data_IF_166907050862
#
_entry.id   IF_166907050862
#
_cell.length_a   1.000
_cell.length_b   1.000
_cell.length_c   1.000
_cell.angle_alpha   90.00
_cell.angle_beta   90.00
_cell.angle_gamma   90.00
#
_symmetry.space_group_name_H-M   'P 1'
#
loop_
_entity.id
_entity.type
_entity.pdbx_description
1 polymer ?
#
# COMPACT_ATOMS: atom_id res chain seq x y z
N UNK A 1 -25.80 -10.09 -2.93
CA UNK A 1 -25.88 -9.72 -2.24
C UNK A 1 -24.74 -10.50 -1.16
N UNK A 2 -24.59 -11.93 -1.36
CA UNK A 2 -23.96 -12.61 -0.64
C UNK A 2 -22.34 -12.96 -1.00
N UNK A 3 -22.16 -12.48 -2.48
CA UNK A 3 -20.57 -12.70 -3.31
C UNK A 3 -20.35 -11.21 -2.90
N UNK A 4 -21.08 -10.30 -2.97
CA UNK A 4 -20.57 -8.60 -2.80
C UNK A 4 -18.88 -8.60 -2.31
N UNK A 5 -18.65 -9.06 -0.97
CA UNK A 5 -17.34 -9.00 -0.48
C UNK A 5 -16.46 -9.43 -1.49
N UNK A 6 -16.69 -10.26 -1.35
CA UNK A 6 -15.63 -11.38 -2.43
C UNK A 6 -15.38 -10.69 -3.85
N UNK A 7 -16.39 -10.09 -4.47
CA UNK A 7 -16.02 -9.34 -5.86
C UNK A 7 -15.74 -8.30 -5.84
N UNK A 8 -15.89 -7.54 -4.67
CA UNK A 8 -15.33 -6.44 -4.28
C UNK A 8 -13.81 -6.13 -4.01
N UNK A 9 -13.32 -7.21 -3.39
CA UNK A 9 -11.87 -7.34 -2.64
C UNK A 9 -11.36 -8.02 -3.69
N UNK A 10 -11.29 -9.04 -4.80
CA UNK A 10 -10.99 -9.25 -5.83
C UNK A 10 -10.77 -8.30 -6.90
N UNK A 11 -11.52 -7.82 -7.05
CA UNK A 11 -12.01 -5.83 -8.14
C UNK A 11 -10.73 -4.66 -7.61
N UNK A 12 -10.66 -5.00 -5.91
CA UNK A 12 -9.31 -4.07 -5.67
C UNK A 12 -8.14 -4.30 -5.51
N UNK A 13 -8.09 -6.28 -5.57
CA UNK A 13 -6.67 -6.44 -5.35
C UNK A 13 -6.50 -6.39 -6.88
N UNK A 14 -7.21 -7.01 -7.97
CA UNK A 14 -6.85 -6.55 -9.17
C UNK A 14 -6.72 -4.87 -9.78
N UNK A 15 -7.20 -4.41 -9.69
CA UNK A 15 -7.10 -2.69 -9.89
C UNK A 15 -6.08 -2.39 -9.35
N UNK A 16 -5.37 -2.67 -8.18
CA UNK A 16 -3.98 -2.49 -7.76
C UNK A 16 -3.03 -3.31 -7.87
N UNK A 17 -3.13 -4.05 -8.42
CA UNK A 17 -1.92 -4.91 -9.20
C UNK A 17 -1.87 -4.41 -10.81
N UNK A 18 -2.89 -4.05 -10.90
CA UNK A 18 -2.79 -3.19 -12.91
C UNK A 18 -2.63 -2.42 -12.49
N UNK A 19 -2.58 -1.04 -11.67
CA UNK A 19 -2.21 0.29 -11.02
C UNK A 19 -0.59 0.11 -10.79
N UNK A 20 -0.03 -0.61 -10.00
CA UNK A 20 1.08 -1.78 -9.67
C UNK A 20 2.00 -1.84 -11.07
N UNK A 21 1.62 -2.48 -12.01
CA UNK A 21 2.46 -3.23 -12.58
C UNK A 21 2.07 -2.31 -13.92
N UNK A 22 1.44 -1.19 -14.28
CA UNK A 22 1.72 -0.07 -15.05
C UNK A 22 2.54 0.64 -14.96
N UNK A 23 2.59 1.48 -13.44
CA UNK A 23 4.02 2.09 -12.81
C UNK A 23 4.84 0.97 -12.88
N UNK A 24 5.21 0.30 -12.83
CA UNK A 24 6.58 -0.47 -12.75
C UNK A 24 7.04 -0.69 -14.59
N UNK A 25 6.24 -0.93 -15.17
CA UNK A 25 6.34 -0.82 -16.76
C UNK A 25 6.98 0.50 -17.31
N UNK A 26 5.97 1.66 -16.86
CA UNK A 26 6.60 3.08 -17.39
C UNK A 26 7.68 3.52 -16.63
N UNK A 27 7.80 3.23 -15.67
CA UNK A 27 9.35 3.25 -15.05
C UNK A 27 10.25 2.12 -15.59
N UNK A 28 10.14 1.52 -16.14
CA UNK A 28 11.04 0.53 -16.71
C UNK A 28 11.73 -0.11 -15.59
N UNK A 29 10.97 -0.13 -14.00
CA UNK A 29 11.71 -0.52 -12.82
C UNK A 29 11.53 -2.64 -13.26
N UNK A 30 10.71 -2.93 -14.37
CA UNK A 30 10.95 -4.24 -14.52
C UNK A 30 12.06 -4.52 -15.30
N UNK A 31 12.85 -3.54 -15.79
CA UNK A 31 13.91 -4.01 -16.95
C UNK A 31 15.16 -3.96 -15.76
N UNK A 32 15.25 -3.35 -14.56
CA UNK A 32 16.21 -3.49 -13.29
C UNK A 32 16.10 -4.63 -12.52
N UNK A 33 17.18 -5.04 -13.00
CA UNK A 33 17.43 -6.85 -12.46
C UNK A 33 17.95 -6.68 -10.95
N UNK A 34 16.92 -6.60 -10.28
CA UNK A 34 17.20 -6.09 -8.72
C UNK A 34 16.08 -7.39 -8.05
N UNK A 35 16.88 -8.32 -7.09
CA UNK A 35 16.28 -8.77 -6.32
C UNK A 35 15.11 -8.70 -5.58
N UNK A 36 14.00 -9.02 -4.96
CA UNK A 36 12.92 -7.95 -4.12
C UNK A 36 13.98 -8.81 -2.63
N UNK A 37 14.07 -7.39 -1.26
CA UNK A 37 14.75 -7.44 -0.87
C UNK A 37 13.54 -8.20 0.02
N UNK A 38 13.89 -8.71 1.90
CA UNK A 38 13.35 -8.83 2.38
C UNK A 38 11.75 -8.17 2.85
N UNK A 39 12.38 -6.92 3.32
CA UNK A 39 11.39 -6.03 3.60
C UNK A 39 10.51 -5.88 2.42
N UNK A 40 10.42 -5.97 1.41
CA UNK A 40 9.71 -6.18 0.30
C UNK A 40 8.37 -7.31 0.63
N UNK A 41 9.15 -8.30 0.49
CA UNK A 41 8.27 -9.93 0.68
C UNK A 41 7.62 -9.65 1.73
N UNK A 42 7.98 -8.79 3.13
CA UNK A 42 7.33 -9.25 4.26
C UNK A 42 6.31 -8.43 4.27
N UNK A 43 6.04 -7.37 3.65
CA UNK A 43 5.32 -6.48 3.13
C UNK A 43 3.97 -7.07 2.18
N UNK A 44 4.29 -7.71 1.15
CA UNK A 44 3.54 -7.65 -0.04
C UNK A 44 3.19 -9.12 0.17
N UNK A 45 3.84 -9.91 0.51
CA UNK A 45 3.32 -11.66 0.83
C UNK A 45 2.45 -11.52 1.28
N UNK A 46 2.14 -11.45 3.21
CA UNK A 46 0.97 -10.96 3.48
C UNK A 46 -0.04 -10.00 3.30
N UNK A 47 0.63 -9.19 2.62
CA UNK A 47 -0.73 -8.21 2.19
C UNK A 47 -1.18 -9.23 0.74
N UNK A 48 -0.74 -9.79 -0.06
CA UNK A 48 -1.56 -10.48 -1.11
C UNK A 48 -2.37 -11.52 -0.28
N UNK A 49 -1.57 -12.29 0.66
CA UNK A 49 -2.73 -13.82 1.69
C UNK A 49 -3.74 -13.17 2.24
N UNK A 50 -3.56 -11.70 2.71
CA UNK A 50 -4.96 -11.06 3.51
C UNK A 50 -6.07 -10.91 2.72
N UNK A 51 -5.81 -10.69 1.16
CA UNK A 51 -6.46 -10.92 0.09
C UNK A 51 -7.65 -12.12 0.17
N UNK A 52 -6.43 -13.18 -0.25
CA UNK A 52 -7.30 -14.61 -0.62
C UNK A 52 -7.58 -15.09 0.51
N UNK A 53 -6.69 -15.00 1.63
CA UNK A 53 -7.38 -15.54 2.93
C UNK A 53 -9.44 -15.01 3.10
N UNK A 54 -9.19 -13.79 3.44
CA UNK A 54 -10.72 -12.93 3.26
C UNK A 54 -11.64 -13.80 2.51
N UNK A 55 -11.25 -14.21 1.33
CA UNK A 55 -12.03 -14.50 0.31
C UNK A 55 -12.18 -16.25 0.48
N UNK A 56 -11.52 -17.26 1.04
CA UNK A 56 -11.59 -18.13 1.08
C UNK A 56 -12.45 -18.63 2.86
N UNK A 57 -11.69 -17.46 3.72
CA UNK A 57 -12.64 -17.60 4.90
C UNK A 57 -14.49 -17.22 4.70
N UNK A 58 -14.72 -16.19 4.04
CA UNK A 58 -15.87 -15.83 3.57
C UNK A 58 -16.83 -16.45 2.62
N UNK A 59 -16.01 -17.73 1.92
CA UNK A 59 -16.43 -18.67 0.99
C UNK A 59 -17.07 -19.75 2.44
N UNK A 60 -16.26 -20.13 3.02
CA UNK A 60 -15.85 -21.46 4.25
C UNK A 60 -17.53 -20.82 5.23
N UNK A 61 -17.23 -19.47 5.47
CA UNK A 61 -18.03 -19.08 6.80
C UNK A 61 -20.03 -19.17 6.65
N UNK A 62 -19.89 -18.66 5.03
CA UNK A 62 -21.65 -18.83 3.92
C UNK A 62 -22.52 -17.43 5.27
N UNK A 63 -21.73 -16.69 6.15
CA UNK A 63 -22.59 -16.05 6.65
C UNK A 63 -22.73 -14.26 6.27
N UNK A 64 -24.05 -13.68 6.81
CA UNK A 64 -24.16 -12.39 6.29
C UNK A 64 -23.56 -11.25 7.04
N UNK A 65 -22.87 -10.94 6.19
CA UNK A 65 -22.32 -9.59 6.71
C UNK A 65 -23.37 -8.54 6.92
N UNK A 66 -23.25 -7.77 8.41
CA UNK A 66 -23.43 -6.46 8.90
C UNK A 66 -23.36 -5.20 8.05
N UNK A 67 -24.49 -4.81 7.01
CA UNK A 67 -24.29 -3.83 5.96
C UNK A 67 -23.07 -2.60 6.11
N UNK A 68 -23.13 -2.22 7.22
CA UNK A 68 -22.25 -1.15 8.06
C UNK A 68 -20.69 -1.66 8.03
N UNK A 69 -19.83 -3.19 8.88
CA UNK A 69 -18.40 -3.47 8.53
C UNK A 69 -18.26 -3.62 6.61
N UNK A 70 -19.50 -4.19 6.09
CA UNK A 70 -18.78 -4.22 4.47
C UNK A 70 -18.69 -2.22 3.93
N UNK A 71 -19.77 -1.32 4.48
CA UNK A 71 -19.42 -0.18 3.70
C UNK A 71 -18.43 0.44 4.20
N UNK A 72 -18.47 0.79 5.64
CA UNK A 72 -16.94 0.96 6.31
C UNK A 72 -15.51 0.60 5.55
N UNK A 73 -15.44 -0.77 5.44
CA UNK A 73 -14.31 -1.42 4.91
C UNK A 73 -14.04 -1.06 3.37
N UNK A 74 -15.10 -1.47 2.61
CA UNK A 74 -15.76 -1.37 1.27
C UNK A 74 -14.82 0.93 0.87
N UNK A 75 -15.09 1.54 1.72
CA UNK A 75 -15.18 2.69 1.99
C UNK A 75 -13.57 3.13 2.03
N UNK A 76 -13.03 2.29 3.28
CA UNK A 76 -11.25 2.65 3.02
C UNK A 76 -10.92 1.89 2.42
N UNK A 77 -11.17 0.87 2.11
CA UNK A 77 -10.04 0.19 1.15
C UNK A 77 -9.92 0.62 -0.18
N UNK A 78 -11.03 1.36 -0.79
CA UNK A 78 -11.56 2.52 -1.59
C UNK A 78 -10.46 3.43 -2.03
N UNK A 79 -11.09 3.96 -0.76
CA UNK A 79 -9.88 4.95 -0.35
C UNK A 79 -8.30 4.90 -0.23
N UNK A 80 -8.11 4.20 0.27
CA UNK A 80 -6.58 3.15 0.05
C UNK A 80 -6.12 2.96 -1.34
N UNK A 81 -6.84 2.17 -2.04
CA UNK A 81 -6.91 2.19 -3.50
C UNK A 81 -6.37 3.43 -4.45
N UNK A 82 -7.53 4.25 -4.19
CA UNK A 82 -7.46 5.25 -5.14
C UNK A 82 -6.71 5.73 -4.73
N UNK A 83 -5.78 6.34 -3.49
CA UNK A 83 -4.46 7.45 -2.75
C UNK A 83 -3.45 6.36 -3.18
N UNK A 84 -2.79 5.02 -3.44
CA UNK A 84 -2.03 4.32 -3.76
C UNK A 84 -2.33 4.79 -5.58
N UNK A 85 -3.05 4.57 -6.25
CA UNK A 85 -3.25 4.72 -7.72
C UNK A 85 -3.03 6.82 -8.06
N UNK A 86 -3.29 7.38 -7.39
CA UNK A 86 -3.25 8.66 -7.25
C UNK A 86 -1.06 8.95 -7.26
N UNK A 87 -1.13 8.34 -5.91
CA UNK A 87 0.82 7.88 -5.99
C UNK A 87 1.73 7.75 -6.99
N UNK A 88 1.30 6.57 -7.36
CA UNK A 88 1.77 5.88 -8.70
C UNK A 88 1.95 6.80 -9.42
N UNK A 89 0.76 8.25 -10.17
CA UNK A 89 1.09 8.74 -11.10
C UNK A 89 1.61 10.35 -11.00
N UNK A 90 1.71 10.26 -9.40
CA UNK A 90 2.33 11.73 -8.93
C UNK A 90 3.78 11.54 -8.91
N UNK A 91 4.37 10.11 -8.43
CA UNK A 91 5.78 9.32 -8.57
C UNK A 91 6.23 9.51 -10.12
N UNK A 92 5.26 9.51 -10.65
CA UNK A 92 5.48 9.02 -12.21
C UNK A 92 6.78 8.17 -12.70
N UNK A 93 8.25 8.59 -13.21
CA UNK A 93 9.25 8.30 -13.73
C UNK A 93 9.90 7.50 -12.20
N UNK A 94 9.72 8.59 -11.36
CA UNK A 94 10.93 8.22 -10.14
C UNK A 94 9.69 7.09 -9.25
N UNK A 95 9.06 6.45 -9.40
CA UNK A 95 8.65 5.37 -8.72
C UNK A 95 9.52 4.53 -8.75
N UNK A 96 9.52 3.67 -7.47
CA UNK A 96 10.15 2.42 -7.72
C UNK A 96 9.54 1.53 -6.32
N UNK A 97 9.44 -0.12 -6.56
CA UNK A 97 8.76 -0.88 -5.51
C UNK A 97 10.10 -0.91 -4.89
N UNK A 98 11.55 -0.34 -4.70
CA UNK A 98 12.54 -0.93 -4.45
C UNK A 98 12.77 0.04 -3.48
N UNK A 99 13.14 0.04 -2.29
CA UNK A 99 14.56 1.06 -1.48
C UNK A 99 16.03 1.20 -2.40
N UNK A 100 15.83 2.37 -3.72
CA UNK A 100 16.24 2.39 -4.10
C UNK A 100 16.25 4.03 -4.89
N UNK A 101 17.39 4.53 -5.32
CA UNK A 101 17.30 5.89 -6.24
C UNK A 101 17.37 5.44 -8.10
N UNK A 102 16.45 6.23 -8.89
CA UNK A 102 16.67 5.87 -10.15
C UNK A 102 17.84 6.55 -10.18
N UNK A 103 18.33 6.39 -11.57
CA UNK A 103 19.59 7.33 -12.19
C UNK A 103 19.65 8.78 -11.80
N UNK A 104 18.24 9.47 -12.31
CA UNK A 104 18.04 10.89 -12.36
C UNK A 104 17.14 10.53 -11.00
N UNK A 105 16.68 10.39 -9.89
CA UNK A 105 16.23 10.31 -9.07
C UNK A 105 15.95 11.55 -8.22
N UNK A 106 14.56 12.71 -8.19
CA UNK A 106 14.98 13.73 -8.11
C UNK A 106 13.75 13.82 -6.67
N UNK A 107 13.71 14.84 -5.60
CA UNK A 107 12.37 14.71 -4.73
C UNK A 107 11.64 15.16 -5.27
N UNK A 108 10.70 14.29 -4.94
CA UNK A 108 9.00 14.36 -5.54
C UNK A 108 8.52 15.25 -4.12
N UNK A 109 8.37 16.64 -4.73
CA UNK A 109 7.71 17.44 -3.49
C UNK A 109 6.26 17.90 -4.29
N UNK A 110 5.77 17.15 -5.10
CA UNK A 110 4.29 17.50 -5.69
C UNK A 110 2.98 17.03 -4.94
N UNK A 111 2.23 17.11 -5.18
CA UNK A 111 0.46 16.74 -4.56
C UNK A 111 0.59 16.36 -2.85
N UNK A 112 0.59 15.19 -3.13
CA UNK A 112 0.36 14.57 -1.48
C UNK A 112 1.60 14.32 -0.81
N UNK A 113 2.84 14.57 -1.25
CA UNK A 113 4.27 14.78 -1.05
C UNK A 113 4.60 15.41 -0.71
N UNK A 114 3.80 16.65 -1.14
CA UNK A 114 4.05 17.95 -0.10
C UNK A 114 3.65 18.08 1.37
N UNK A 115 2.95 17.19 1.79
CA UNK A 115 2.52 17.39 3.35
C UNK A 115 3.15 16.07 4.50
N UNK A 116 2.59 15.18 3.40
CA UNK A 116 3.22 13.74 3.77
C UNK A 116 4.67 12.55 2.68
N UNK A 117 5.18 11.99 3.62
CA UNK A 117 6.41 11.86 2.39
C UNK A 117 5.89 10.05 2.12
N UNK A 118 5.42 9.64 3.19
CA UNK A 118 4.78 8.28 2.57
C UNK A 118 3.58 8.07 2.05
N UNK A 119 2.85 8.33 1.45
CA UNK A 119 1.20 8.80 0.85
C UNK A 119 0.97 7.66 0.31
N UNK A 120 1.83 6.79 0.03
CA UNK A 120 1.69 5.59 -0.66
C UNK A 120 1.32 4.25 0.31
N UNK A 121 2.12 4.45 1.50
CA UNK A 121 2.02 3.95 2.46
C UNK A 121 0.95 3.91 3.51
N UNK A 122 0.10 5.25 3.41
CA UNK A 122 -0.98 5.39 3.85
C UNK A 122 -1.80 4.83 3.51
N UNK A 123 -2.37 4.85 2.16
CA UNK A 123 -2.82 3.98 0.90
C UNK A 123 -3.18 2.98 1.67
N UNK A 124 -2.44 2.11 1.99
CA UNK A 124 -1.73 0.66 2.29
C UNK A 124 -2.18 0.43 3.66
N UNK A 125 -2.13 1.12 4.35
CA UNK A 125 -2.49 1.07 5.64
C UNK A 125 -4.43 1.16 5.86
N UNK A 126 -4.82 2.47 5.18
CA UNK A 126 -6.23 2.02 5.03
C UNK A 126 -6.98 0.95 4.64
N UNK A 127 -6.14 0.12 3.70
CA UNK A 127 -6.51 -1.12 2.59
C UNK A 127 -6.40 -2.46 4.00
N UNK A 128 -4.89 -2.37 4.79
CA UNK A 128 -4.99 -3.02 5.84
C UNK A 128 -6.34 -3.05 6.67
N UNK A 129 -6.67 -2.17 6.78
CA UNK A 129 -7.76 -2.35 8.05
C UNK A 129 -9.38 -2.32 7.58
N UNK A 130 -9.57 -1.75 6.07
CA UNK A 130 -10.12 -1.98 5.12
C UNK A 130 -11.23 -3.32 4.76
N UNK A 131 -9.93 -3.96 4.42
CA UNK A 131 -10.47 -5.76 3.35
C UNK A 131 -10.37 -6.30 4.95
N UNK A 132 -9.95 -6.56 5.90
CA UNK A 132 -10.72 -7.77 7.13
C UNK A 132 -11.83 -6.76 7.53
N UNK A 133 -12.73 -5.49 7.35
CA UNK A 133 -14.03 -5.02 7.48
C UNK A 133 -15.24 -5.56 6.39
N UNK A 134 -13.89 -5.34 5.53
CA UNK A 134 -14.95 -5.55 4.13
C UNK A 134 -15.57 -7.09 4.27
N UNK A 135 -14.56 -8.21 4.66
CA UNK A 135 -14.84 -9.52 4.90
C UNK A 135 -15.09 -10.61 5.69
N UNK A 136 -15.45 -8.97 6.88
CA UNK A 136 -15.06 -9.61 8.13
C UNK A 136 -14.19 -10.64 8.78
N UNK A 137 -13.33 -10.94 7.76
CA UNK A 137 -12.30 -12.09 8.17
C UNK A 137 -11.48 -12.07 9.25
N UNK A 138 -11.40 -13.07 10.17
CA UNK A 138 -10.26 -12.96 11.32
C UNK A 138 -8.79 -13.48 10.28
N UNK A 139 -8.66 -14.59 9.54
CA UNK A 139 -7.35 -14.59 8.61
C UNK A 139 -7.17 -13.48 8.22
N UNK A 140 -7.88 -12.40 7.52
CA UNK A 140 -7.83 -11.40 6.67
C UNK A 140 -6.98 -10.16 7.74
N UNK A 141 -7.41 -9.91 9.09
CA UNK A 141 -6.87 -9.43 10.17
C UNK A 141 -5.82 -10.09 10.81
N UNK A 142 -5.11 -11.21 10.63
CA UNK A 142 -4.23 -11.86 11.39
C UNK A 142 -2.89 -11.37 10.37
N UNK A 143 -3.23 -11.62 8.78
CA UNK A 143 -2.46 -11.10 7.94
C UNK A 143 -2.16 -9.54 7.68
N UNK A 144 -3.06 -8.78 7.82
CA UNK A 144 -3.16 -7.15 7.93
C UNK A 144 -2.29 -6.75 9.36
N UNK A 145 -1.73 -7.73 10.32
CA UNK A 145 -1.01 -6.93 11.66
C UNK A 145 0.21 -7.56 11.10
N UNK A 146 0.62 -8.64 10.13
CA UNK A 146 1.83 -8.96 9.96
C UNK A 146 2.16 -8.37 8.66
N UNK A 147 1.49 -7.86 7.50
CA UNK A 147 1.89 -6.51 6.44
C UNK A 147 1.92 -5.24 7.41
N UNK A 148 1.30 -4.97 8.60
CA UNK A 148 1.67 -3.44 8.91
C UNK A 148 2.83 -3.90 9.81
N UNK A 149 3.11 -4.53 10.48
CA UNK A 149 4.44 -4.64 10.97
C UNK A 149 5.73 -4.48 10.04
N UNK A 150 5.33 -5.51 8.79
CA UNK A 150 6.54 -4.92 7.84
C UNK A 150 6.67 -3.71 6.76
N UNK A 151 5.48 -2.80 7.18
CA UNK A 151 5.29 -1.58 6.51
C UNK A 151 6.16 -0.74 7.28
N UNK A 152 6.50 -0.72 8.88
CA UNK A 152 6.49 0.00 9.68
C UNK A 152 8.08 -0.38 9.62
N UNK A 153 8.51 -1.31 9.82
CA UNK A 153 10.30 -1.64 9.22
C UNK A 153 10.57 -1.41 7.98
N UNK A 154 9.37 -1.30 7.01
CA UNK A 154 10.21 -1.02 5.54
C UNK A 154 10.42 1.03 5.73
N UNK A 155 9.10 1.49 6.42
CA UNK A 155 9.56 2.85 6.41
C UNK A 155 10.75 3.19 7.03
N UNK A 156 11.18 3.18 8.17
CA UNK A 156 11.91 3.32 8.72
C UNK A 156 13.65 2.95 7.80
N UNK A 157 13.53 1.91 7.58
CA UNK A 157 14.70 1.22 6.53
C UNK A 157 15.05 2.39 5.34
N UNK A 158 13.46 2.55 4.90
CA UNK A 158 13.59 3.26 3.38
C UNK A 158 14.13 5.07 3.90
N UNK A 159 13.49 5.61 5.11
CA UNK A 159 13.90 7.29 5.23
C UNK A 159 15.09 7.19 5.89
N UNK A 160 15.80 5.79 5.94
CA UNK A 160 17.38 5.78 6.42
C UNK A 160 17.95 6.00 4.94
N UNK A 161 17.91 4.87 4.17
CA UNK A 161 18.56 4.87 3.33
C UNK A 161 18.27 5.88 1.99
N UNK A 162 16.81 6.91 2.07
CA UNK A 162 16.63 8.69 1.26
C UNK A 162 17.41 9.14 2.37
N UNK A 163 17.87 9.08 3.13
CA UNK A 163 18.38 10.53 4.23
C UNK A 163 19.85 10.24 4.00
N UNK A 164 20.84 8.96 3.63
CA UNK A 164 21.76 9.13 3.20
C UNK A 164 21.88 8.97 1.91
N UNK A 165 21.34 8.71 0.65
CA UNK A 165 21.64 9.14 -0.42
C UNK A 165 21.05 9.65 -1.36
N UNK A 166 20.10 10.41 -1.19
CA UNK A 166 19.05 11.50 -1.48
C UNK A 166 19.14 12.87 -1.20
N UNK A 167 20.18 13.87 -1.76
CA UNK A 167 20.30 15.04 -1.68
C UNK A 167 19.33 16.08 -1.09
N UNK A 168 19.07 16.85 -0.17
CA UNK A 168 17.93 17.69 0.51
C UNK A 168 16.43 16.77 1.13
N UNK A 169 16.42 15.46 1.28
CA UNK A 169 15.75 14.50 1.97
C UNK A 169 15.79 14.97 3.50
N UNK A 170 16.72 15.57 3.79
CA UNK A 170 16.77 16.00 5.30
C UNK A 170 16.28 16.79 5.59
N UNK A 171 15.93 17.85 4.66
CA UNK A 171 14.99 19.53 4.76
C UNK A 171 13.55 18.99 4.34
N UNK A 172 13.09 18.21 3.30
CA UNK A 172 12.10 17.34 3.55
C UNK A 172 11.29 17.24 4.68
N UNK A 173 12.45 16.05 5.42
CA UNK A 173 11.46 15.92 6.56
C UNK A 173 11.20 16.44 7.62
N UNK A 174 11.86 17.65 7.60
CA UNK A 174 11.35 18.96 8.59
C UNK A 174 9.73 19.97 8.15
N UNK A 175 9.53 19.67 6.41
CA UNK A 175 8.12 20.43 6.14
C UNK A 175 7.30 19.49 5.96
N UNK A 176 7.38 17.98 6.29
CA UNK A 176 6.50 16.79 5.99
C UNK A 176 6.40 16.10 7.30
N UNK A 177 5.01 14.96 7.11
CA UNK A 177 4.45 14.40 8.33
C UNK A 177 4.96 12.76 7.64
N UNK A 178 5.32 12.27 8.22
CA UNK A 178 5.67 10.15 7.62
C UNK A 178 4.27 9.74 7.17
N UNK A 179 3.29 9.88 7.82
CA UNK A 179 2.14 9.24 7.53
C UNK A 179 0.90 9.92 7.81
N UNK A 180 0.07 10.55 8.66
CA UNK A 180 -0.75 10.83 8.93
C UNK A 180 -0.48 12.19 9.72
N UNK A 181 -1.24 13.34 8.85
CA UNK A 181 -0.66 14.80 9.49
C UNK A 181 -1.32 15.00 10.92
N UNK A 182 -0.23 15.82 11.52
CA UNK A 182 -0.61 16.27 13.09
C UNK A 182 0.01 15.08 13.95
N UNK A 183 -0.08 13.35 13.51
CA UNK A 183 0.43 12.79 14.59
C UNK A 183 1.80 12.16 14.25
N UNK A 184 2.15 11.60 13.04
CA UNK A 184 3.27 11.21 12.54
C UNK A 184 3.48 11.53 11.38
#
# INVERSE_FOLDING_TARGET
MKQLPVIFAALLLLVQGLAELAAMWRTGALRRRRTPEWTFRAVNLPYRLMFVCGIVEWYYRGETLRAELFATGAALASAGVLLRVICHFQLGYHFSPYVDLAETHQLTEQGFYRVVRHPMYLGTLLILIGVPLLTASWWAAGFAVISAAGLLARVVKEERFLSQNLPGYEEYTHRTWRLVPWIW
#
